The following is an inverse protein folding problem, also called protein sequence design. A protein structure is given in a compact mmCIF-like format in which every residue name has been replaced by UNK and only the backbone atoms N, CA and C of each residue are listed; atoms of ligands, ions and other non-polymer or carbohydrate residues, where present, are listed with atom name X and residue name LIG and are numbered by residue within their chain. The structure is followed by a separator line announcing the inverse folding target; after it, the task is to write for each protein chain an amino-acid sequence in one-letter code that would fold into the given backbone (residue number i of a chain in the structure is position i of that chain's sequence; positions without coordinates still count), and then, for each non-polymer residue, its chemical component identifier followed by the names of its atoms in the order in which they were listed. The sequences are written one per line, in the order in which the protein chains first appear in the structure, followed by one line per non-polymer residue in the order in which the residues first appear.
data_IF_477324397299
#
_entry.id   IF_477324397299
#
_cell.length_a   1.000
_cell.length_b   1.000
_cell.length_c   1.000
_cell.angle_alpha   90.00
_cell.angle_beta   90.00
_cell.angle_gamma   90.00
#
_symmetry.space_group_name_H-M   'P 1'
#
loop_
_entity.id
_entity.type
_entity.pdbx_description
1 polymer ?
#
# COMPACT_ATOMS: atom_id res chain seq x y z
N UNK A 1 -16.98 -3.40 0.12
CA UNK A 1 -16.74 -3.60 -1.39
C UNK A 1 -15.81 -5.22 -1.04
N UNK A 2 -15.49 -5.51 -2.03
CA UNK A 2 -14.66 -6.90 -2.38
C UNK A 2 -13.39 -7.01 -2.02
N UNK A 3 -12.68 -7.84 -0.96
CA UNK A 3 -11.43 -7.61 -0.79
C UNK A 3 -10.95 -7.66 -1.62
N UNK A 4 -10.58 -8.19 -3.26
CA UNK A 4 -9.94 -8.14 -4.14
C UNK A 4 -9.37 -6.92 -4.69
N UNK A 5 -10.54 -5.88 -4.47
CA UNK A 5 -10.42 -4.37 -5.21
C UNK A 5 -9.34 -3.70 -4.23
N UNK A 6 -9.02 -4.00 -2.77
CA UNK A 6 -8.06 -3.21 -1.82
C UNK A 6 -6.81 -4.04 -2.22
N UNK A 7 -6.60 -5.76 -2.38
CA UNK A 7 -5.59 -5.97 -3.18
C UNK A 7 -4.91 -5.67 -4.34
N UNK A 8 -5.69 -5.14 -5.55
CA UNK A 8 -5.80 -5.27 -6.64
C UNK A 8 -4.89 -3.49 -6.48
N UNK A 9 -5.25 -2.62 -5.74
CA UNK A 9 -4.90 -1.17 -5.65
C UNK A 9 -3.72 -1.26 -5.31
N UNK A 10 -3.08 -2.55 -4.11
CA UNK A 10 -2.22 -2.14 -2.81
C UNK A 10 -1.08 -2.40 -4.25
N UNK A 11 -1.47 -3.51 -4.68
CA UNK A 11 -0.41 -4.56 -5.67
C UNK A 11 -0.02 -3.75 -7.00
N UNK A 12 -1.00 -2.93 -6.94
CA UNK A 12 -0.42 -1.68 -8.28
C UNK A 12 0.38 -0.52 -7.57
N UNK A 13 0.19 -0.05 -6.89
CA UNK A 13 0.54 1.24 -5.93
C UNK A 13 1.90 0.32 -5.94
N UNK A 14 2.68 -0.81 -5.09
CA UNK A 14 3.70 -1.43 -4.96
C UNK A 14 4.58 -1.29 -6.43
N UNK A 15 3.80 -1.87 -7.14
CA UNK A 15 4.44 -2.21 -9.05
C UNK A 15 4.74 -0.54 -9.38
N UNK A 16 3.83 0.44 -8.92
CA UNK A 16 3.69 2.06 -9.33
C UNK A 16 4.75 2.52 -8.22
N UNK A 17 5.04 2.36 -7.00
CA UNK A 17 6.42 2.70 -6.52
C UNK A 17 7.51 2.61 -6.58
N UNK A 18 7.85 0.65 -7.13
CA UNK A 18 8.78 0.56 -7.97
C UNK A 18 9.34 1.00 -9.17
N UNK A 19 8.26 1.32 -10.18
CA UNK A 19 8.52 1.85 -11.05
C UNK A 19 8.23 3.76 -10.69
N UNK A 20 8.55 4.43 -9.91
CA UNK A 20 8.31 5.53 -9.30
C UNK A 20 10.09 6.03 -9.15
N UNK A 21 10.69 4.69 -8.62
CA UNK A 21 11.87 4.85 -9.10
C UNK A 21 12.61 4.96 -10.39
N UNK A 22 11.58 4.82 -11.10
CA UNK A 22 12.09 5.05 -12.89
C UNK A 22 11.47 5.89 -13.62
N UNK A 23 10.19 6.48 -13.08
CA UNK A 23 9.04 7.38 -13.63
C UNK A 23 8.74 8.17 -12.86
N UNK A 24 8.60 9.56 -12.98
CA UNK A 24 7.81 10.78 -11.96
C UNK A 24 6.58 10.59 -11.87
N UNK A 25 5.75 9.94 -11.92
CA UNK A 25 4.44 9.55 -12.16
C UNK A 25 3.62 9.76 -10.62
N UNK A 26 4.20 10.73 -9.91
CA UNK A 26 3.60 11.19 -8.49
C UNK A 26 2.06 11.17 -8.31
N UNK A 27 1.26 12.13 -9.23
CA UNK A 27 -0.11 12.54 -9.62
C UNK A 27 -0.95 11.36 -9.24
N UNK A 28 -0.37 10.04 -10.09
CA UNK A 28 -1.26 8.71 -10.50
C UNK A 28 -1.33 7.94 -9.28
N UNK A 29 -0.29 7.87 -8.54
CA UNK A 29 0.37 7.23 -7.18
C UNK A 29 -0.37 7.94 -6.02
N UNK A 30 -0.87 9.43 -5.95
CA UNK A 30 -1.30 9.89 -5.49
C UNK A 30 -3.03 9.70 -5.18
N UNK A 31 -3.39 9.62 -6.36
CA UNK A 31 -4.70 9.54 -6.50
C UNK A 31 -5.24 8.25 -6.20
N UNK A 32 -4.86 6.98 -6.46
CA UNK A 32 -4.72 5.61 -6.05
C UNK A 32 -4.57 5.69 -4.45
N UNK A 33 -3.81 6.35 -3.43
CA UNK A 33 -4.22 6.39 -2.13
C UNK A 33 -5.27 6.93 -1.96
N UNK A 34 -5.77 7.74 -2.36
CA UNK A 34 -7.02 8.63 -2.49
C UNK A 34 -7.87 7.77 -2.15
N UNK A 35 -8.38 7.42 -3.03
CA UNK A 35 -9.27 6.02 -3.93
C UNK A 35 -8.97 4.50 -2.88
N UNK A 36 -7.64 4.16 -2.21
CA UNK A 36 -7.66 3.25 -1.39
C UNK A 36 -8.03 3.32 0.15
N UNK A 37 -7.87 5.14 0.26
CA UNK A 37 -8.48 5.28 1.91
C UNK A 37 -10.07 5.48 1.64
N UNK A 38 -10.57 6.00 0.93
CA UNK A 38 -11.61 5.87 0.63
C UNK A 38 -12.46 4.90 0.29
N UNK A 39 -12.46 3.77 -0.20
CA UNK A 39 -12.59 2.41 -0.10
C UNK A 39 -12.36 1.42 1.15
N UNK A 40 -11.74 2.28 2.08
CA UNK A 40 -11.23 1.51 3.15
C UNK A 40 -12.27 2.12 4.35
N UNK A 41 -12.93 3.18 4.36
CA UNK A 41 -13.88 3.69 5.15
C UNK A 41 -15.52 3.02 5.26
N UNK A 42 -15.46 2.42 3.78
CA UNK A 42 -16.59 1.79 3.37
C UNK A 42 -16.26 -0.07 3.24
N UNK A 43 -15.06 -0.07 3.89
CA UNK A 43 -14.79 -1.57 3.33
C UNK A 43 -15.32 -2.64 5.03
N UNK A 44 -15.92 -4.09 4.61
CA UNK A 44 -16.03 -4.98 5.74
C UNK A 44 -15.01 -5.50 6.44
N UNK A 45 -13.72 -4.93 6.10
CA UNK A 45 -11.89 -5.89 6.47
C UNK A 45 -12.46 -5.50 8.06
N UNK A 46 -11.69 -6.38 8.55
CA UNK A 46 -11.42 -6.21 9.94
C UNK A 46 -10.74 -5.10 10.38
N UNK A 47 -10.64 -4.60 11.43
CA UNK A 47 -10.28 -3.62 12.01
C UNK A 47 -7.96 -3.61 11.85
N UNK A 48 -7.71 -4.89 12.15
CA UNK A 48 -6.54 -5.21 11.60
C UNK A 48 -5.58 -5.43 10.36
N UNK A 49 -6.58 -5.18 9.22
CA UNK A 49 -6.38 -5.51 7.93
C UNK A 49 -6.35 -3.72 7.80
N UNK A 50 -7.58 -3.07 7.95
CA UNK A 50 -7.68 -1.91 8.11
C UNK A 50 -6.54 -1.02 9.03
N UNK A 51 -6.05 -1.28 9.50
CA UNK A 51 -4.80 -0.51 10.03
C UNK A 51 -3.81 -0.71 9.65
N UNK A 52 -3.38 -2.40 8.73
CA UNK A 52 -2.39 -1.99 8.01
C UNK A 52 -2.13 -1.46 6.59
N UNK A 53 -3.95 -1.44 6.17
CA UNK A 53 -3.67 -1.00 5.09
C UNK A 53 -3.67 0.70 4.88
N UNK A 54 -3.90 1.28 6.28
CA UNK A 54 -3.23 2.81 6.51
C UNK A 54 -1.51 2.54 6.62
N UNK A 55 -1.03 1.66 7.48
CA UNK A 55 0.45 2.10 6.95
C UNK A 55 0.88 1.75 6.12
N UNK A 56 0.72 1.03 5.21
CA UNK A 56 0.98 0.84 3.77
C UNK A 56 1.14 2.02 2.97
N UNK A 57 -0.46 2.57 3.08
CA UNK A 57 -0.93 4.03 2.32
C UNK A 57 0.72 5.30 3.17
N UNK A 58 0.35 5.15 4.29
CA UNK A 58 1.24 6.19 4.82
C UNK A 58 3.12 6.26 4.45
N UNK A 59 3.48 4.69 4.51
CA UNK A 59 4.77 4.20 3.41
C UNK A 59 5.00 4.90 2.55
N UNK A 60 3.95 4.70 1.57
CA UNK A 60 3.99 4.79 0.05
C UNK A 60 4.20 6.57 -0.13
N UNK A 61 3.18 6.83 0.45
CA UNK A 61 2.77 8.32 1.47
C UNK A 61 4.20 9.13 0.71
N UNK A 62 4.98 8.49 2.19
CA UNK A 62 6.25 9.27 2.19
C UNK A 62 7.29 8.92 1.49
N UNK A 63 7.23 7.48 0.74
CA UNK A 63 8.43 7.61 -0.44
C UNK A 63 8.25 8.36 -1.62
N UNK A 64 6.98 8.90 -2.03
CA UNK A 64 6.54 9.53 -3.29
C UNK A 64 6.54 11.08 -2.71
N UNK A 65 6.27 11.55 -1.34
CA UNK A 65 6.31 12.90 -1.17
C UNK A 65 7.74 13.53 -0.68
N UNK A 66 8.70 12.77 -0.20
CA UNK A 66 9.85 12.96 0.02
C UNK A 66 10.81 13.23 -1.10
N UNK A 67 11.04 14.38 -1.21
CA UNK A 67 11.97 14.83 -2.66
C UNK A 67 12.97 13.97 -2.46
N UNK A 68 13.56 13.75 -4.27
CA UNK A 68 14.36 12.56 -4.29
C UNK A 68 15.85 12.80 -3.75
N UNK A 69 16.50 13.48 -3.25
CA UNK A 69 17.56 14.32 -2.67
C UNK A 69 17.28 14.01 -1.50
N UNK A 70 16.17 13.10 -0.41
CA UNK A 70 15.61 13.72 1.22
C UNK A 70 16.13 11.60 1.64
N UNK A 71 16.08 11.32 0.45
CA UNK A 71 15.93 9.76 0.37
C UNK A 71 17.00 9.15 -0.23
N UNK A 72 17.57 8.12 0.43
CA UNK A 72 18.42 7.41 -0.44
C UNK A 72 18.08 6.19 -1.27
N UNK A 73 18.86 5.61 -2.29
CA UNK A 73 18.16 4.12 -3.15
C UNK A 73 17.76 3.54 -2.36
N UNK A 74 18.31 3.00 -0.94
CA UNK A 74 18.46 2.50 0.09
C UNK A 74 17.37 2.22 1.07
N UNK A 75 17.10 3.66 1.60
CA UNK A 75 16.15 3.75 2.60
C UNK A 75 15.03 3.62 1.96
N UNK A 76 14.84 3.97 -0.02
CA UNK A 76 14.01 4.03 -0.25
C UNK A 76 13.23 2.51 -0.87
N UNK A 77 14.18 1.28 -0.84
CA UNK A 77 14.05 0.19 -0.94
C UNK A 77 13.79 -0.59 0.45
N UNK A 78 14.31 -0.11 1.30
CA UNK A 78 13.91 -0.37 2.65
C UNK A 78 12.22 0.02 3.03
N UNK A 79 11.83 1.38 2.74
CA UNK A 79 10.67 0.86 2.52
C UNK A 79 9.45 0.59 1.63
N UNK A 80 10.11 0.16 0.73
CA UNK A 80 9.36 -0.82 -0.40
C UNK A 80 9.30 -2.12 0.31
N UNK A 81 10.30 -2.62 0.96
CA UNK A 81 10.54 -3.79 1.53
C UNK A 81 9.07 -4.10 2.32
N UNK A 82 9.33 -2.96 3.29
CA UNK A 82 8.91 -2.73 4.77
C UNK A 82 7.22 -2.80 4.00
N UNK A 83 6.87 -1.99 2.92
CA UNK A 83 5.33 -2.48 2.28
C UNK A 83 4.80 -3.80 1.97
N UNK A 84 6.13 -3.72 1.18
CA UNK A 84 5.74 -5.59 0.49
C UNK A 84 5.48 -6.64 2.10
N UNK A 85 6.29 -6.22 3.29
CA UNK A 85 6.13 -7.77 4.19
C UNK A 85 4.72 -7.19 4.84
N UNK A 86 4.46 -5.85 4.63
CA UNK A 86 2.92 -5.43 5.42
C UNK A 86 1.39 -5.77 4.55
N UNK A 87 1.98 -5.79 3.00
CA UNK A 87 0.92 -6.30 2.01
C UNK A 87 1.16 -7.85 2.35
N UNK A 88 1.85 -8.44 2.37
CA UNK A 88 1.43 -9.94 3.02
C UNK A 88 1.12 -10.43 3.93
N UNK A 89 1.49 -9.38 5.19
CA UNK A 89 0.34 -10.09 6.68
C UNK A 89 -1.41 -9.56 6.24
N UNK A 90 -1.50 -8.29 5.31
CA UNK A 90 -2.43 -8.09 5.05
C UNK A 90 -3.35 -8.89 4.47
N UNK A 91 -2.96 -10.03 3.07
CA UNK A 91 -2.89 -11.46 2.78
C UNK A 91 -3.34 -12.17 3.52
N UNK A 92 -2.67 -12.07 4.60
CA UNK A 92 -2.76 -13.45 5.75
C UNK A 92 -3.84 -12.72 6.77
N UNK A 93 -4.11 -11.90 7.09
CA UNK A 93 -5.00 -11.38 7.81
C UNK A 93 -6.52 -11.43 6.94
N UNK A 94 -6.74 -11.15 5.82
CA UNK A 94 -7.70 -10.88 5.14
C UNK A 94 -8.13 -12.67 4.49
N UNK A 95 -6.86 -13.68 4.49
CA UNK A 95 -6.68 -15.22 3.84
C UNK A 95 -7.43 -15.68 5.34
N UNK A 96 -6.28 -15.61 6.46
CA UNK A 96 -6.60 -16.68 7.38
C UNK A 96 -8.26 -16.52 8.15
N UNK A 97 -8.79 -15.24 8.00
CA UNK A 97 -10.58 -15.37 8.18
C UNK A 97 -11.39 -16.08 7.40
N UNK A 98 -11.03 -17.10 6.32
CA UNK A 98 -11.70 -17.89 5.54
C UNK A 98 -11.44 -19.15 5.64
N UNK A 99 -10.43 -19.45 6.60
CA UNK A 99 -10.14 -21.05 6.77
C UNK A 99 -10.31 -21.31 8.23
N UNK A 100 -11.24 -20.43 9.02
CA UNK A 100 -11.74 -21.39 10.43
C UNK A 100 -13.22 -20.89 10.24
N UNK A 101 -13.86 -21.28 9.04
CA UNK A 101 -15.54 -21.07 9.30
C UNK A 101 -15.70 -22.73 8.54
#
# INVERSE_FOLDING_TARGET
MKKGTIMFILGSLVGAGAAYLATTRKEEIMEKLQELQEQLKDSDLPERAKNLVKEIAENIQTLIMSPEEELSEEEKKDILDEVESKIQKLEEAIKGDETEA
#
